data_IF_398536028754
#
_entry.id   IF_398536028754
#
_cell.length_a   1.000
_cell.length_b   1.000
_cell.length_c   1.000
_cell.angle_alpha   90.00
_cell.angle_beta   90.00
_cell.angle_gamma   90.00
#
_symmetry.space_group_name_H-M   'P 1'
#
loop_
_entity.id
_entity.type
_entity.pdbx_description
1 polymer ?
#
# COMPACT_ATOMS: atom_id res chain seq x y z
N UNK A 1 3.72 2.94 7.30
CA UNK A 1 3.02 2.36 6.41
C UNK A 1 1.52 3.18 6.71
N UNK A 2 1.67 5.13 7.34
CA UNK A 2 0.51 5.79 7.15
C UNK A 2 0.69 6.72 6.09
N UNK A 3 1.77 6.70 5.33
CA UNK A 3 1.86 7.39 4.14
C UNK A 3 1.12 7.18 3.54
N UNK A 4 1.02 5.94 2.78
CA UNK A 4 -0.18 5.11 1.87
C UNK A 4 -1.72 5.40 1.83
N UNK A 5 -2.46 6.38 3.25
CA UNK A 5 -3.54 6.24 3.39
C UNK A 5 -4.76 6.06 2.28
N UNK A 6 -5.56 5.32 1.92
CA UNK A 6 -6.66 5.25 0.69
C UNK A 6 -8.26 5.58 1.07
N UNK A 7 -8.81 6.06 0.14
CA UNK A 7 -9.88 6.38 0.46
C UNK A 7 -10.77 7.41 1.22
N UNK A 8 -12.14 7.30 1.08
CA UNK A 8 -12.82 8.71 2.23
C UNK A 8 -12.08 8.24 3.85
N UNK A 9 -12.58 9.07 5.01
CA UNK A 9 -12.40 9.15 5.91
C UNK A 9 -12.94 8.24 6.65
N UNK A 10 -12.32 7.36 7.43
CA UNK A 10 -13.44 6.54 8.55
C UNK A 10 -12.51 6.36 9.70
N UNK A 11 -13.30 5.96 10.70
CA UNK A 11 -12.80 5.68 12.28
C UNK A 11 -11.63 5.22 12.30
N UNK A 12 -10.95 4.02 11.50
CA UNK A 12 -9.72 2.90 10.88
C UNK A 12 -9.29 3.64 10.27
N UNK A 13 -9.38 4.80 9.89
CA UNK A 13 -8.07 5.39 8.65
C UNK A 13 -7.36 6.17 9.53
N UNK A 14 -5.85 6.10 8.75
CA UNK A 14 -5.00 7.34 8.98
C UNK A 14 -5.34 8.62 8.22
N UNK A 15 -5.24 9.71 8.90
CA UNK A 15 -5.32 10.99 7.63
C UNK A 15 -4.92 12.19 7.63
N UNK A 16 -4.67 12.65 7.18
CA UNK A 16 -5.36 12.89 5.93
C UNK A 16 -5.26 11.59 4.92
N UNK A 17 -5.65 10.83 4.01
CA UNK A 17 -5.74 9.83 2.69
C UNK A 17 -4.68 10.50 1.73
N UNK A 18 -3.96 9.79 1.74
CA UNK A 18 -3.21 10.08 0.70
C UNK A 18 -3.67 9.88 -1.02
N UNK A 19 -4.60 9.72 -1.21
CA UNK A 19 -5.46 9.02 -2.43
C UNK A 19 -7.07 8.79 -2.07
N UNK A 20 -7.67 9.75 -2.35
CA UNK A 20 -9.38 9.65 -1.82
C UNK A 20 -9.77 9.05 -2.95
N UNK A 21 -9.77 9.06 -4.29
CA UNK A 21 -10.34 8.38 -5.14
C UNK A 21 -9.04 7.97 -6.64
N UNK A 22 -9.38 6.52 -6.96
CA UNK A 22 -8.18 6.43 -8.06
C UNK A 22 -7.75 7.04 -8.79
N UNK A 23 -6.57 7.45 -8.51
CA UNK A 23 -5.48 8.95 -9.22
C UNK A 23 -5.97 10.07 -8.89
N UNK A 24 -6.73 10.20 -7.76
CA UNK A 24 -6.98 12.07 -7.43
C UNK A 24 -6.08 11.34 -5.91
N UNK A 25 -4.72 12.24 -6.16
CA UNK A 25 -3.64 12.18 -4.91
C UNK A 25 -3.53 13.62 -4.22
N UNK A 26 -3.65 13.48 -3.09
CA UNK A 26 -3.60 14.78 -2.25
C UNK A 26 -1.71 14.81 -1.94
N UNK A 27 -1.09 15.69 -2.72
CA UNK A 27 0.02 16.23 -2.62
C UNK A 27 0.84 16.89 -1.85
N UNK A 28 0.02 17.85 -0.73
CA UNK A 28 0.21 17.40 0.51
C UNK A 28 0.77 16.55 1.37
N UNK A 29 -0.17 15.12 1.07
CA UNK A 29 0.45 14.62 2.03
C UNK A 29 1.84 13.77 1.41
N UNK A 30 1.39 13.56 -0.17
CA UNK A 30 2.83 12.96 -0.97
C UNK A 30 4.12 14.08 -0.69
N UNK A 31 4.06 15.47 -0.50
CA UNK A 31 5.14 16.21 -0.16
C UNK A 31 6.09 15.62 1.30
N UNK A 32 4.82 15.37 2.18
CA UNK A 32 5.44 14.82 2.98
C UNK A 32 6.39 13.75 3.36
N UNK A 33 5.86 12.60 2.39
CA UNK A 33 7.17 11.50 1.94
C UNK A 33 8.50 12.55 0.83
N UNK A 34 8.23 13.42 0.68
CA UNK A 34 9.55 14.22 -0.05
C UNK A 34 10.00 14.70 1.26
N UNK A 35 9.67 15.14 2.13
CA UNK A 35 10.32 15.86 3.22
C UNK A 35 11.30 14.71 3.93
N UNK A 36 10.26 13.85 4.32
CA UNK A 36 10.65 12.53 4.72
C UNK A 36 11.89 11.87 3.66
N UNK A 37 11.72 12.27 3.10
CA UNK A 37 13.12 11.53 2.34
C UNK A 37 14.33 12.13 2.45
N UNK A 38 13.80 13.53 1.85
CA UNK A 38 15.19 14.71 2.01
C UNK A 38 15.63 14.89 3.58
N UNK A 39 15.02 14.32 4.76
CA UNK A 39 15.27 15.31 6.09
C UNK A 39 16.20 13.72 6.50
N UNK A 40 15.85 12.58 5.74
CA UNK A 40 17.01 10.80 6.38
C UNK A 40 17.86 11.14 5.24
N UNK A 41 18.24 11.52 4.18
CA UNK A 41 19.17 11.68 3.81
C UNK A 41 20.31 12.70 4.24
N UNK A 42 20.05 13.70 5.02
CA UNK A 42 20.95 14.77 5.58
C UNK A 42 21.14 13.74 6.94
N UNK A 43 20.47 12.49 6.55
CA UNK A 43 21.33 11.55 8.48
C UNK A 43 22.18 10.52 7.65
N UNK A 44 22.37 10.28 6.64
CA UNK A 44 22.54 8.95 6.40
C UNK A 44 21.66 7.73 6.40
N UNK A 45 20.28 7.94 6.24
CA UNK A 45 19.48 7.12 6.91
C UNK A 45 18.97 6.51 5.66
N UNK A 46 18.35 5.44 5.28
CA UNK A 46 17.85 4.84 4.16
C UNK A 46 16.28 4.42 4.41
N UNK A 47 15.18 3.91 3.59
CA UNK A 47 13.82 3.89 3.55
C UNK A 47 13.74 2.45 2.89
N UNK A 48 13.02 1.81 3.71
CA UNK A 48 11.86 0.60 2.60
C UNK A 48 10.77 1.47 2.46
N UNK A 49 10.19 1.49 1.07
CA UNK A 49 9.09 2.24 0.71
C UNK A 49 8.12 1.64 1.09
N UNK A 50 6.55 1.32 1.81
CA UNK A 50 5.90 0.16 1.43
C UNK A 50 4.85 0.83 0.92
N UNK A 51 4.32 0.21 -0.51
CA UNK A 51 3.68 0.65 -1.52
C UNK A 51 1.83 0.26 -1.06
N UNK A 52 1.74 -0.28 -0.28
CA UNK A 52 0.46 -1.16 0.23
C UNK A 52 0.25 -1.48 1.39
N UNK A 53 -1.21 -2.25 1.79
CA UNK A 53 -1.26 -2.93 2.45
C UNK A 53 -2.50 -3.74 2.55
N UNK A 54 -2.29 -5.13 3.61
CA UNK A 54 -3.76 -6.24 3.76
C UNK A 54 -4.41 -5.34 4.82
N UNK A 55 -4.05 -4.74 5.93
CA UNK A 55 -4.90 -4.36 6.92
C UNK A 55 -6.27 -2.95 6.61
N UNK A 56 -6.97 -2.96 7.61
CA UNK A 56 -8.08 -1.57 7.13
C UNK A 56 -7.34 -0.55 7.53
N UNK A 57 -6.37 0.12 8.35
CA UNK A 57 -6.27 1.76 8.90
C UNK A 57 -5.53 2.14 7.94
N UNK A 58 -4.66 1.49 6.98
CA UNK A 58 -4.74 2.49 5.09
C UNK A 58 -5.73 2.03 4.18
N UNK A 59 -6.50 1.89 4.72
CA UNK A 59 -7.66 1.13 3.33
C UNK A 59 -7.17 -0.03 2.60
N UNK A 60 -5.55 -0.07 1.88
CA UNK A 60 -4.98 -1.09 1.41
C UNK A 60 -6.06 -1.61 0.21
N UNK A 61 -5.48 -3.14 0.11
CA UNK A 61 -6.10 -3.49 -0.78
C UNK A 61 -7.50 -3.74 -0.90
N UNK A 62 -8.38 -3.59 -0.24
CA UNK A 62 -9.86 -3.14 0.49
C UNK A 62 -10.55 -2.22 -0.43
N UNK A 63 -9.57 -1.14 -0.09
CA UNK A 63 -9.88 0.15 -1.34
C UNK A 63 -10.07 -0.47 -2.40
N UNK A 64 -8.69 -0.80 -3.16
CA UNK A 64 -8.78 -1.14 -4.41
C UNK A 64 -10.22 -1.99 -5.26
N UNK A 65 -10.27 -2.77 -4.39
CA UNK A 65 -11.71 -3.87 -4.21
C UNK A 65 -12.70 -2.58 -4.55
N UNK A 66 -13.39 -1.95 -3.51
CA UNK A 66 -14.40 -1.25 -3.20
C UNK A 66 -13.94 -0.41 -4.51
N UNK A 67 -13.18 0.23 -4.88
CA UNK A 67 -13.69 1.13 -5.87
C UNK A 67 -13.75 0.65 -7.23
N UNK A 68 -12.71 -0.84 -7.47
CA UNK A 68 -13.68 -1.65 -8.69
C UNK A 68 -14.93 -1.99 -8.75
N UNK A 69 -15.12 -2.05 -7.28
CA UNK A 69 -16.49 -2.86 -7.39
C UNK A 69 -17.70 -2.05 -7.39
N UNK A 70 -17.51 -0.35 -6.92
CA UNK A 70 -17.93 0.49 -6.33
C UNK A 70 -19.50 0.00 -5.75
N UNK A 71 -18.68 -0.94 -4.50
CA UNK A 71 -19.29 -1.68 -3.04
C UNK A 71 -18.38 -0.42 -1.98
N UNK A 72 -18.71 -0.63 -0.78
CA UNK A 72 -18.38 0.22 0.47
C UNK A 72 -17.45 -1.13 0.95
N UNK A 73 -16.45 -0.52 1.70
CA UNK A 73 -15.40 -1.57 2.34
C UNK A 73 -16.07 -2.01 3.56
N UNK A 74 -16.33 -3.28 3.64
CA UNK A 74 -16.71 -4.09 5.54
C UNK A 74 -15.78 -3.70 6.45
N UNK A 75 -15.57 -2.38 6.99
CA UNK A 75 -14.95 -2.34 8.07
C UNK A 75 -15.26 -2.94 9.22
N UNK A 76 -14.44 -3.30 9.96
CA UNK A 76 -14.75 -4.00 11.56
C UNK A 76 -15.17 -2.58 12.12
N UNK A 77 -16.11 -2.50 13.52
CA UNK A 77 -16.32 -1.61 14.12
C UNK A 77 -15.41 -0.76 14.48
N UNK A 78 -15.29 0.39 14.47
CA UNK A 78 -14.53 1.46 15.42
C UNK A 78 -14.27 0.99 16.66
N UNK A 79 -15.35 0.71 17.52
CA UNK A 79 -14.55 -0.28 19.10
C UNK A 79 -13.34 -0.88 19.16
N UNK A 80 -13.59 -1.73 18.12
CA UNK A 80 -11.99 -2.67 18.17
C UNK A 80 -10.97 -2.08 17.75
N UNK A 81 -10.81 -0.64 17.63
CA UNK A 81 -9.42 0.39 17.71
C UNK A 81 -8.98 0.15 18.81
N UNK A 82 -9.58 -0.15 20.02
CA UNK A 82 -8.97 0.04 21.59
C UNK A 82 -8.67 -1.05 21.93
N UNK A 83 -8.73 -2.32 21.40
CA UNK A 83 -7.90 -3.81 21.40
C UNK A 83 -7.85 -4.76 20.30
N UNK A 84 -6.31 -4.34 20.25
CA UNK A 84 -6.05 -5.14 19.13
C UNK A 84 -6.61 -7.05 18.93
N UNK A 85 -6.52 -7.36 20.18
CA UNK A 85 -6.74 -8.51 20.69
C UNK A 85 -8.22 -9.21 20.53
N UNK A 86 -8.95 -8.25 20.99
CA UNK A 86 -10.20 -8.88 20.31
C UNK A 86 -10.38 -8.83 18.75
N UNK A 87 -9.96 -8.39 18.30
CA UNK A 87 -10.40 -8.00 16.34
C UNK A 87 -9.86 -9.32 15.77
N UNK A 88 -8.86 -10.16 16.37
CA UNK A 88 -8.16 -11.48 16.09
C UNK A 88 -9.06 -12.75 16.24
N UNK A 89 -9.50 -13.21 14.91
CA UNK A 89 -10.19 -14.24 15.50
C UNK A 89 -12.05 -13.86 14.84
N UNK A 90 -12.42 -12.37 15.09
CA UNK A 90 -13.39 -11.73 14.55
C UNK A 90 -14.35 -12.20 13.42
N UNK A 91 -15.12 -12.49 12.82
CA UNK A 91 -16.21 -12.44 12.14
C UNK A 91 -15.91 -11.35 11.31
N UNK A 92 -15.88 -10.14 11.85
CA UNK A 92 -15.55 -8.61 11.19
C UNK A 92 -14.52 -8.44 10.52
N UNK A 93 -13.20 -9.57 11.47
CA UNK A 93 -11.64 -9.20 10.61
C UNK A 93 -11.80 -9.85 9.31
N UNK A 94 -12.56 -11.27 9.41
CA UNK A 94 -12.62 -12.15 8.75
C UNK A 94 -13.38 -11.77 7.53
N UNK A 95 -14.36 -11.34 7.31
CA UNK A 95 -14.87 -10.37 6.34
C UNK A 95 -14.48 -9.49 5.82
N UNK A 96 -13.90 -8.85 6.30
CA UNK A 96 -12.81 -7.60 6.19
C UNK A 96 -11.54 -8.53 4.90
N UNK A 97 -10.56 -9.55 5.42
CA UNK A 97 -10.00 -10.41 5.01
C UNK A 97 -10.05 -10.58 3.75
N UNK A 98 -11.20 -11.09 4.26
CA UNK A 98 -12.41 -11.79 2.53
C UNK A 98 -12.12 -10.94 1.54
N UNK A 99 -12.81 -10.05 2.02
CA UNK A 99 -12.93 -8.89 0.79
C UNK A 99 -12.00 -8.34 0.58
N UNK A 100 -10.85 -8.12 1.02
CA UNK A 100 -9.30 -7.60 0.75
C UNK A 100 -8.86 -8.73 -0.15
N UNK A 101 -8.59 -9.96 -0.03
CA UNK A 101 -7.75 -10.66 -0.55
C UNK A 101 -8.89 -10.87 -2.10
N UNK A 102 -10.21 -10.76 -2.09
CA UNK A 102 -10.72 -10.28 -3.69
C UNK A 102 -10.15 -9.71 -4.40
N UNK A 103 -8.77 -8.56 -3.74
CA UNK A 103 -7.92 -7.78 -4.46
C UNK A 103 -7.36 -8.64 -5.84
N UNK A 104 -6.96 -9.89 -5.64
CA UNK A 104 -5.60 -10.95 -6.01
C UNK A 104 -6.21 -10.92 -7.53
N UNK A 105 -7.24 -11.21 -7.50
CA UNK A 105 -8.15 -11.97 -8.26
C UNK A 105 -9.67 -10.81 -9.32
N UNK A 106 -9.47 -9.11 -8.86
CA UNK A 106 -10.12 -8.36 -9.20
C UNK A 106 -9.27 -7.43 -10.79
N UNK A 107 -9.56 -7.50 -11.99
CA UNK A 107 -8.45 -7.19 -12.48
C UNK A 107 -8.40 -5.32 -12.46
N UNK A 108 -9.30 -5.10 -12.40
CA UNK A 108 -9.75 -3.53 -12.01
C UNK A 108 -9.09 -2.93 -11.14
N UNK A 109 -9.06 -3.46 -10.01
CA UNK A 109 -8.55 -3.54 -8.30
C UNK A 109 -6.72 -3.29 -8.67
N UNK A 110 -6.02 -4.47 -9.55
CA UNK A 110 -4.92 -4.45 -9.68
C UNK A 110 -4.00 -3.53 -10.50
N UNK A 111 -4.85 -3.23 -11.46
CA UNK A 111 -4.66 -1.69 -12.65
C UNK A 111 -4.80 -0.67 -11.98
N UNK A 112 -5.64 -0.33 -10.95
CA UNK A 112 -5.52 0.73 -10.00
C UNK A 112 -4.35 1.14 -9.16
N UNK A 113 -3.73 -0.10 -9.10
CA UNK A 113 -2.68 -0.27 -7.62
C UNK A 113 -1.57 -0.35 -8.93
N UNK A 114 -1.61 -1.11 -9.96
CA UNK A 114 -0.53 -0.79 -10.83
C UNK A 114 -0.01 0.75 -11.05
N UNK A 115 -1.56 1.58 -11.52
CA UNK A 115 -1.25 2.84 -11.67
C UNK A 115 -0.59 3.87 -10.49
N UNK A 116 -1.02 3.25 -8.91
CA UNK A 116 -0.44 3.68 -7.68
C UNK A 116 1.11 3.35 -7.87
N UNK A 117 1.42 2.17 -7.77
CA UNK A 117 2.85 2.01 -8.31
C UNK A 117 3.52 2.99 -9.31
N UNK A 118 3.39 3.32 -10.61
CA UNK A 118 3.65 3.89 -11.43
C UNK A 118 3.93 5.40 -10.98
N UNK A 119 3.02 5.60 -10.06
CA UNK A 119 3.00 7.05 -9.69
C UNK A 119 3.76 7.35 -8.88
N UNK A 120 3.84 6.89 -7.74
CA UNK A 120 4.98 6.61 -6.73
C UNK A 120 6.66 6.23 -6.99
N UNK A 121 6.97 5.50 -8.31
CA UNK A 121 7.89 5.30 -8.11
C UNK A 121 8.70 6.41 -9.17
N UNK A 122 7.69 7.12 -10.22
CA UNK A 122 8.35 7.79 -11.04
C UNK A 122 8.04 9.88 -11.13
N UNK A 123 7.89 8.92 -9.12
CA UNK A 123 7.85 10.44 -8.62
C UNK A 123 9.60 11.20 -8.66
N UNK A 124 9.37 12.71 -8.65
CA UNK A 124 10.12 13.53 -8.76
C UNK A 124 10.44 14.04 -7.19
N UNK A 125 11.40 14.44 -6.06
CA UNK A 125 11.04 14.83 -4.51
C UNK A 125 11.08 16.05 -5.02
N UNK A 126 10.02 16.86 -4.58
CA UNK A 126 9.76 18.36 -4.53
C UNK A 126 10.51 19.53 -3.89
N UNK A 127 11.19 18.76 -3.59
CA UNK A 127 12.12 19.62 -2.14
C UNK A 127 13.90 19.26 -2.52
N UNK A 128 14.31 17.80 -2.93
CA UNK A 128 15.58 18.00 -3.63
C UNK A 128 15.59 17.76 -5.25
N UNK A 129 14.60 17.92 -5.82
CA UNK A 129 14.79 17.35 -7.33
C UNK A 129 15.23 16.06 -7.69
N UNK A 130 15.44 14.97 -6.79
CA UNK A 130 15.73 13.76 -7.03
C UNK A 130 14.72 13.07 -7.52
N UNK A 131 14.73 12.32 -8.80
CA UNK A 131 13.92 10.97 -8.67
C UNK A 131 13.93 10.27 -8.15
N UNK A 132 12.87 9.45 -7.43
CA UNK A 132 12.71 8.87 -6.39
C UNK A 132 13.20 7.11 -6.96
N UNK A 133 13.07 6.90 -8.16
CA UNK A 133 14.01 5.85 -8.54
C UNK A 133 15.50 5.72 -8.53
N UNK A 134 15.95 7.42 -8.50
CA UNK A 134 17.29 7.83 -8.22
C UNK A 134 17.95 8.02 -6.97
N UNK A 135 17.10 8.11 -6.03
CA UNK A 135 17.39 8.33 -4.75
C UNK A 135 18.30 7.75 -3.68
N UNK A 136 18.97 7.61 -3.79
CA UNK A 136 19.93 6.41 -2.66
C UNK A 136 19.63 6.52 -1.50
N UNK A 137 18.42 7.59 -0.84
CA UNK A 137 17.89 6.97 0.42
C UNK A 137 17.08 6.13 0.09
N UNK A 138 16.28 5.85 -0.82
CA UNK A 138 15.43 4.67 -1.09
C UNK A 138 16.56 3.23 -1.15
N UNK A 139 15.88 2.45 -0.02
CA UNK A 139 16.77 0.92 0.00
C UNK A 139 16.02 0.21 -1.41
N UNK A 140 14.57 0.32 -1.03
CA UNK A 140 13.95 -1.00 -1.49
C UNK A 140 12.31 -0.43 -1.61
N UNK A 141 11.43 -0.90 -2.29
CA UNK A 141 10.33 -1.51 -2.75
C UNK A 141 9.56 -2.31 -1.91
N UNK A 142 8.47 -2.07 -0.89
CA UNK A 142 8.04 -2.89 -0.63
C UNK A 142 6.48 -3.20 -1.24
N UNK A 143 6.17 -4.16 -1.60
CA UNK A 143 4.83 -4.15 -2.80
C UNK A 143 3.80 -3.99 -1.70
N UNK A 144 3.82 -4.26 -0.15
CA UNK A 144 2.80 -4.33 0.78
C UNK A 144 2.84 -4.95 2.47
N UNK A 145 2.57 -3.93 3.20
CA UNK A 145 2.36 -4.69 4.49
C UNK A 145 1.61 -6.30 4.29
N UNK A 146 2.08 -6.89 5.25
CA UNK A 146 1.83 -8.65 5.53
C UNK A 146 0.59 -8.80 4.29
N UNK A 147 1.26 -8.91 2.65
CA UNK A 147 0.32 -9.26 2.38
C UNK A 147 -0.11 -10.94 2.16
N UNK A 148 -1.47 -11.25 2.40
CA UNK A 148 -2.23 -12.70 2.24
C UNK A 148 -2.50 -13.05 1.24
N UNK A 149 -2.27 -14.35 0.70
CA UNK A 149 -3.18 -14.82 -0.53
C UNK A 149 -3.92 -15.68 -0.04
N UNK A 150 -4.44 -16.56 1.24
CA UNK A 150 -4.80 -16.94 1.92
C UNK A 150 -5.38 -17.99 0.87
N UNK A 151 -6.49 -18.39 -0.04
CA UNK A 151 -6.89 -19.01 -0.98
C UNK A 151 -6.81 -18.42 -2.82
N UNK A 152 -6.28 -17.44 -2.67
CA UNK A 152 -6.14 -16.47 -3.91
C UNK A 152 -4.92 -16.94 -4.40
N UNK A 153 -4.13 -17.50 -4.30
CA UNK A 153 -2.50 -18.41 -4.48
C UNK A 153 -2.16 -18.04 -5.93
N UNK A 154 -3.14 -18.05 -7.09
CA UNK A 154 -2.72 -17.93 -7.96
C UNK A 154 -2.43 -16.49 -8.46
N UNK A 155 -3.78 -15.77 -8.35
CA UNK A 155 -4.03 -13.88 -8.15
C UNK A 155 -2.77 -13.54 -7.53
N UNK A 156 -3.00 -13.64 -6.65
CA UNK A 156 -1.29 -13.32 -5.40
C UNK A 156 -0.02 -13.58 -6.24
N UNK A 157 0.69 -14.66 -6.85
CA UNK A 157 1.78 -14.53 -7.57
C UNK A 157 1.53 -13.94 -8.89
N UNK A 158 0.43 -13.75 -9.22
CA UNK A 158 0.53 -12.72 -10.45
C UNK A 158 0.55 -11.45 -10.04
N UNK A 159 -0.29 -11.01 -9.44
CA UNK A 159 0.28 -9.76 -8.72
C UNK A 159 1.86 -9.43 -8.29
N UNK A 160 2.09 -10.55 -7.54
CA UNK A 160 3.74 -10.51 -7.02
C UNK A 160 4.41 -9.64 -8.29
N UNK A 161 4.35 -10.72 -9.38
CA UNK A 161 5.15 -10.53 -10.75
C UNK A 161 4.48 -9.58 -11.62
N UNK A 162 3.61 -9.17 -11.70
CA UNK A 162 3.40 -7.81 -12.03
C UNK A 162 3.86 -6.81 -11.53
N UNK A 163 3.81 -6.51 -10.58
CA UNK A 163 4.38 -5.34 -9.69
C UNK A 163 5.97 -4.92 -9.65
N UNK A 164 6.34 -6.38 -9.32
CA UNK A 164 7.85 -6.72 -9.81
C UNK A 164 8.43 -6.07 -11.16
N UNK A 165 7.95 -6.68 -12.19
CA UNK A 165 8.55 -6.18 -13.63
C UNK A 165 8.18 -5.07 -13.50
N UNK A 166 6.95 -4.85 -13.24
CA UNK A 166 6.85 -3.12 -13.57
C UNK A 166 7.59 -1.99 -12.49
N UNK A 167 7.92 -2.44 -11.42
CA UNK A 167 8.93 -1.61 -10.54
C UNK A 167 10.54 -1.85 -11.51
N UNK A 168 10.81 -2.64 -11.68
CA UNK A 168 12.01 -3.05 -12.60
C UNK A 168 12.35 -2.67 -13.61
N UNK A 169 11.33 -2.46 -14.68
CA UNK A 169 11.33 -1.35 -15.95
C UNK A 169 10.99 -0.11 -15.32
N UNK A 170 10.44 0.50 -14.45
CA UNK A 170 10.79 1.93 -14.13
C UNK A 170 12.15 1.93 -13.30
N UNK A 171 12.71 1.59 -12.42
CA UNK A 171 13.42 1.68 -11.32
C UNK A 171 14.18 0.24 -11.46
N UNK A 172 15.61 0.07 -12.29
CA UNK A 172 16.48 -0.89 -12.20
C UNK A 172 17.33 -1.03 -11.19
N UNK A 173 17.42 -0.03 -10.26
CA UNK A 173 18.35 0.08 -9.26
C UNK A 173 17.67 -0.48 -7.80
N UNK A 174 16.97 0.18 -7.19
CA UNK A 174 16.20 -0.54 -6.12
C UNK A 174 16.15 -1.67 -5.48
N UNK A 175 16.10 -2.49 -4.62
CA UNK A 175 15.30 -3.88 -4.32
C UNK A 175 14.35 -3.83 -4.36
N UNK A 176 13.19 -4.92 -4.25
CA UNK A 176 11.82 -5.05 -4.78
C UNK A 176 11.84 -6.24 -3.30
N UNK A 177 10.72 -6.11 -2.61
CA UNK A 177 10.65 -7.11 -1.91
C UNK A 177 8.79 -7.77 -1.46
N UNK A 178 8.70 -8.28 -0.97
CA UNK A 178 6.89 -8.61 -1.13
C UNK A 178 6.36 -8.10 0.78
N UNK A 179 7.37 -7.90 1.53
CA UNK A 179 6.86 -7.33 2.25
C UNK A 179 5.90 -8.44 3.70
N UNK A 180 5.93 -10.22 3.04
CA UNK A 180 5.54 -11.25 3.55
C UNK A 180 5.83 -11.33 5.11
N UNK A 181 5.00 -11.72 5.96
CA UNK A 181 5.41 -12.13 7.58
C UNK A 181 6.25 -13.03 7.25
N UNK A 182 6.42 -13.62 6.25
CA UNK A 182 7.58 -15.33 6.34
C UNK A 182 6.49 -16.19 6.68
N UNK A 183 6.75 -17.27 6.46
CA UNK A 183 6.62 -18.69 6.75
C UNK A 183 6.44 -19.31 8.52
N UNK A 184 5.75 -19.02 9.08
CA UNK A 184 5.97 -19.49 10.57
C UNK A 184 6.44 -21.29 10.27
N UNK A 185 7.22 -21.83 10.94
CA UNK A 185 7.70 -23.21 10.86
C UNK A 185 5.96 -24.16 11.65
#
# INVERSE_FOLDING_TARGET
ESWFALGAPTPWRILPSMQSSPGAYNEAVVAGLDFLLAEMAKRDMTAVLILGNMWPWSGGFAQYVSWAAGVPVPYPPASFNEEASEMRGSAELEKYLKFSKAFFNTAEAVKHWLRHVRYIVQRTNSLTGVAYRDDPTIMAWELANEPRAMKAVAGYRRWLNQSAVLIKSLDPHHLVTTGTEGRTP
#
